data_IF_635070234627
#
_entry.id   IF_635070234627
#
_cell.length_a   1.000
_cell.length_b   1.000
_cell.length_c   1.000
_cell.angle_alpha   90.00
_cell.angle_beta   90.00
_cell.angle_gamma   90.00
#
_symmetry.space_group_name_H-M   'P 1'
#
loop_
_entity.id
_entity.type
_entity.pdbx_description
1 polymer ?
#
# COMPACT_ATOMS: atom_id res chain seq x y z
N UNK A 1 6.25 -2.10 -8.71
CA UNK A 1 4.74 -1.55 -9.06
C UNK A 1 4.75 0.04 -8.76
N UNK A 2 3.91 0.59 -9.66
CA UNK A 2 3.13 1.88 -9.31
C UNK A 2 1.76 1.67 -9.46
N UNK A 3 1.22 2.44 -8.66
CA UNK A 3 -0.46 2.99 -8.66
C UNK A 3 -0.62 4.87 -8.47
N UNK A 4 -1.83 4.99 -8.91
CA UNK A 4 -1.74 6.58 -8.62
C UNK A 4 -2.54 6.73 -7.38
N UNK A 5 -2.60 7.99 -6.82
CA UNK A 5 -3.39 8.84 -6.02
C UNK A 5 -4.44 9.09 -6.50
N UNK A 6 -5.52 9.78 -6.30
CA UNK A 6 -7.17 10.73 -6.56
C UNK A 6 -6.07 11.99 -7.42
N UNK A 7 -5.05 12.18 -7.05
CA UNK A 7 -4.54 13.69 -7.59
C UNK A 7 -3.67 13.21 -8.29
N UNK A 8 -3.31 12.25 -8.90
CA UNK A 8 -2.44 11.63 -10.23
C UNK A 8 -1.60 11.67 -10.11
N UNK A 9 -1.05 11.71 -8.53
CA UNK A 9 0.86 11.15 -7.79
C UNK A 9 0.68 9.93 -8.61
N UNK A 10 2.26 9.74 -8.71
CA UNK A 10 2.68 7.93 -9.07
C UNK A 10 3.43 8.00 -7.43
N UNK A 11 2.44 6.64 -7.30
CA UNK A 11 2.87 6.39 -5.91
C UNK A 11 3.82 4.56 -6.28
N UNK A 12 5.18 4.42 -5.98
CA UNK A 12 5.91 3.70 -5.78
C UNK A 12 5.48 2.37 -4.65
N UNK A 13 5.26 1.04 -5.35
CA UNK A 13 4.84 -0.03 -4.29
C UNK A 13 5.97 -1.45 -4.92
N UNK A 14 6.00 -1.59 -3.86
CA UNK A 14 7.42 -2.63 -3.42
C UNK A 14 6.87 -3.44 -3.01
N UNK A 15 6.98 -5.15 -3.69
CA UNK A 15 6.45 -6.21 -2.46
C UNK A 15 7.53 -6.61 -1.73
N UNK A 16 7.37 -7.06 -0.66
CA UNK A 16 8.27 -7.43 0.34
C UNK A 16 8.35 -9.21 1.11
N UNK A 17 7.36 -9.66 0.30
CA UNK A 17 6.87 -11.30 0.97
C UNK A 17 6.11 -11.54 0.43
N UNK A 18 5.91 -12.98 0.21
CA UNK A 18 4.42 -13.17 -0.29
C UNK A 18 4.22 -14.76 1.17
N UNK A 19 3.45 -14.51 1.19
CA UNK A 19 2.45 -15.61 2.47
C UNK A 19 1.97 -16.14 2.36
N UNK A 20 1.12 -17.36 2.57
CA UNK A 20 -0.38 -18.51 2.10
C UNK A 20 -1.10 -17.25 2.14
N UNK A 21 -1.35 -16.40 2.99
CA UNK A 21 -2.32 -15.63 3.16
C UNK A 21 -2.56 -14.13 2.42
N UNK A 22 -1.16 -13.95 1.47
CA UNK A 22 -1.52 -12.46 0.34
C UNK A 22 -0.26 -12.33 0.40
N UNK A 23 -0.06 -10.95 0.41
CA UNK A 23 1.03 -9.88 -0.45
C UNK A 23 1.52 -8.91 0.36
N UNK A 24 2.82 -9.01 0.87
CA UNK A 24 3.20 -7.85 1.96
C UNK A 24 3.36 -6.54 1.16
N UNK A 25 2.98 -6.01 1.13
CA UNK A 25 3.58 -4.39 -0.03
C UNK A 25 3.95 -3.29 0.76
N UNK A 26 5.09 -2.25 -0.04
CA UNK A 26 5.76 -1.44 0.43
C UNK A 26 4.97 -0.34 -0.35
N UNK A 27 4.52 0.69 0.06
CA UNK A 27 3.23 1.64 -0.28
C UNK A 27 4.61 3.39 -0.41
N UNK A 28 5.06 3.66 -1.15
CA UNK A 28 5.58 4.56 -0.74
C UNK A 28 5.71 5.91 -1.53
N UNK A 29 4.75 6.88 -1.15
CA UNK A 29 4.06 8.06 -1.74
C UNK A 29 4.97 9.49 -1.95
N UNK A 30 5.51 10.18 -2.88
CA UNK A 30 6.07 11.37 -2.96
C UNK A 30 5.92 12.49 -2.24
N UNK A 31 5.27 12.36 -1.50
CA UNK A 31 5.15 13.19 -0.06
C UNK A 31 6.10 13.02 1.26
N UNK A 32 6.68 11.99 0.93
CA UNK A 32 7.07 11.25 1.70
C UNK A 32 6.48 10.58 2.96
N UNK A 33 5.09 10.06 2.88
CA UNK A 33 4.17 9.02 3.60
C UNK A 33 4.73 7.82 3.29
N UNK A 34 4.50 6.60 3.55
CA UNK A 34 4.35 5.24 3.38
C UNK A 34 3.80 4.52 4.02
N UNK A 35 3.36 3.28 3.98
CA UNK A 35 2.81 2.73 3.87
C UNK A 35 3.09 1.39 4.33
N UNK A 36 3.27 0.49 5.53
CA UNK A 36 3.53 -0.90 4.57
C UNK A 36 1.91 -1.89 5.11
N UNK A 37 1.62 -2.76 3.95
CA UNK A 37 0.21 -3.27 3.83
C UNK A 37 0.17 -4.89 3.69
N UNK A 38 -0.70 -5.54 4.24
CA UNK A 38 -0.38 -6.96 4.02
C UNK A 38 -2.08 -6.78 3.01
N UNK A 39 -1.85 -7.25 1.66
CA UNK A 39 -3.05 -7.08 0.99
C UNK A 39 -3.45 -8.89 1.22
N UNK A 40 -4.59 -9.39 1.17
CA UNK A 40 -5.04 -10.78 0.89
C UNK A 40 -5.52 -11.53 -0.56
N UNK A 41 -5.17 -12.42 -0.75
CA UNK A 41 -5.48 -13.09 -2.07
C UNK A 41 -7.12 -12.46 -2.73
N UNK A 42 -7.76 -12.02 -1.62
CA UNK A 42 -9.58 -11.43 -1.41
C UNK A 42 -9.52 -10.25 -1.78
N UNK A 43 -8.27 -9.29 -1.76
CA UNK A 43 -8.24 -8.25 -2.04
C UNK A 43 -8.37 -7.19 -1.24
N UNK A 44 -8.78 -8.11 0.58
CA UNK A 44 -8.29 -7.22 1.56
C UNK A 44 -7.33 -6.46 2.08
N UNK A 45 -7.27 -5.76 2.32
CA UNK A 45 -5.88 -4.70 2.40
C UNK A 45 -5.93 -4.44 3.81
N UNK A 46 -4.66 -4.70 5.29
CA UNK A 46 -4.97 -4.48 6.38
C UNK A 46 -3.36 -3.46 6.44
N UNK A 47 -3.27 -2.30 6.81
CA UNK A 47 -2.26 -1.19 7.10
C UNK A 47 -1.36 -2.06 8.40
N UNK A 48 -0.35 -2.54 8.37
CA UNK A 48 0.50 -2.63 9.35
C UNK A 48 1.45 -1.38 10.17
N UNK A 49 1.72 -0.87 8.83
CA UNK A 49 2.50 0.23 9.64
C UNK A 49 2.39 1.58 8.74
N UNK A 50 2.31 2.63 9.53
CA UNK A 50 2.49 4.06 8.57
C UNK A 50 4.17 4.89 8.95
N UNK A 51 4.04 5.35 8.08
CA UNK A 51 5.58 6.58 8.42
C UNK A 51 5.17 7.75 7.56
N UNK A 52 6.33 8.58 8.51
CA UNK A 52 6.47 10.36 7.22
C UNK A 52 7.45 10.55 7.41
N UNK A 53 8.25 11.03 6.88
CA UNK A 53 9.60 11.17 6.69
C UNK A 53 10.92 10.31 7.07
N UNK A 54 10.56 9.57 6.69
CA UNK A 54 11.23 7.91 7.20
C UNK A 54 10.79 7.81 8.81
N UNK A 55 10.52 8.10 9.50
CA UNK A 55 9.87 7.57 10.90
C UNK A 55 8.74 7.31 10.92
N UNK A 56 8.39 6.29 12.04
CA UNK A 56 6.97 5.39 12.40
C UNK A 56 5.95 6.82 12.72
N UNK A 57 4.51 6.92 12.28
CA UNK A 57 4.25 8.17 12.34
C UNK A 57 2.47 7.41 12.13
N UNK A 58 1.51 7.61 13.40
CA UNK A 58 0.21 7.72 12.98
C UNK A 58 0.22 8.05 12.00
N UNK A 59 -0.44 7.96 10.62
CA UNK A 59 -1.08 8.86 9.77
C UNK A 59 -2.30 8.30 9.18
N UNK A 60 -3.43 8.69 9.09
CA UNK A 60 -4.94 8.42 7.87
C UNK A 60 -3.95 7.52 6.86
N UNK A 61 -4.62 6.17 7.13
CA UNK A 61 -4.69 5.67 5.59
C UNK A 61 -5.80 6.17 4.49
N UNK A 62 -5.30 6.77 3.38
CA UNK A 62 -6.54 6.97 2.30
C UNK A 62 -7.01 6.10 1.35
N UNK A 63 -8.40 6.58 1.12
CA UNK A 63 -8.67 5.21 0.44
C UNK A 63 -7.91 5.16 -0.88
N UNK A 64 -7.95 5.79 -1.53
CA UNK A 64 -7.42 5.56 -2.92
C UNK A 64 -5.96 4.56 -2.54
N UNK A 65 -5.60 3.91 -1.32
CA UNK A 65 -4.48 3.58 -1.19
C UNK A 65 -5.22 2.03 -0.84
N UNK A 66 -6.41 1.87 -0.57
CA UNK A 66 -7.17 0.38 -0.16
C UNK A 66 -7.95 0.06 -1.83
N UNK A 67 -8.47 1.19 -2.26
CA UNK A 67 -8.88 0.45 -3.85
C UNK A 67 -8.25 0.46 -4.68
N UNK A 68 -6.54 0.96 -4.65
CA UNK A 68 -5.58 0.49 -5.92
C UNK A 68 -4.58 -1.11 -5.37
N UNK A 69 -4.69 -1.27 -3.76
CA UNK A 69 -4.01 -2.25 -3.67
C UNK A 69 -4.98 -3.43 -3.69
N UNK A 70 -6.04 -3.29 -3.25
CA UNK A 70 -6.96 -4.40 -3.57
C UNK A 70 -7.23 -4.83 -5.18
N UNK A 71 -7.17 -3.92 -5.93
CA UNK A 71 -7.36 -4.42 -7.29
C UNK A 71 -5.74 -5.15 -8.16
N UNK A 72 -4.43 -4.63 -6.65
CA UNK A 72 -3.73 -5.46 -7.64
C UNK A 72 -3.69 -6.71 -7.41
N UNK A 73 -4.55 -7.50 -5.78
CA UNK A 73 -4.52 -8.34 -5.62
C UNK A 73 -5.29 -9.47 -6.00
N UNK A 74 -6.70 -8.89 -7.05
CA UNK A 74 -7.07 -9.78 -7.53
C UNK A 74 -6.63 -10.19 -8.99
N UNK A 75 -6.53 -11.44 -9.09
CA UNK A 75 -6.18 -12.05 -10.23
C UNK A 75 -7.26 -11.39 -11.63
N UNK A 76 -6.34 -10.72 -12.51
CA UNK A 76 -7.20 -10.63 -13.93
C UNK A 76 -7.95 -11.76 -14.39
#
# INVERSE_FOLDING_TARGET
>A
MSIRDYAGNEVEVRQQGRSEDGHRLKVTHPDGRRWICQVSLSGEVDVESTYRGGELADIETPDWLEDELSMIAQPA
#
